data_IF_926221535079
#
_entry.id   IF_926221535079
#
_cell.length_a   1.000
_cell.length_b   1.000
_cell.length_c   1.000
_cell.angle_alpha   90.00
_cell.angle_beta   90.00
_cell.angle_gamma   90.00
#
_symmetry.space_group_name_H-M   'P 1'
#
loop_
_entity.id
_entity.type
_entity.pdbx_description
1 polymer ?
#
# COMPACT_ATOMS: atom_id res chain seq x y z
N UNK A 1 -10.19 5.54 -16.97
CA UNK A 1 -10.98 5.36 -16.00
C UNK A 1 -10.35 4.24 -15.03
N UNK A 2 -10.26 4.60 -14.09
CA UNK A 2 -9.27 3.49 -12.68
C UNK A 2 -10.29 2.66 -12.64
N UNK A 3 -10.37 1.11 -12.60
CA UNK A 3 -10.79 0.24 -12.09
C UNK A 3 -10.25 -0.52 -11.04
N UNK A 4 -10.74 -1.54 -10.12
CA UNK A 4 -10.54 -2.07 -9.32
C UNK A 4 -9.39 -3.15 -9.54
N UNK A 5 -9.58 -3.96 -10.42
CA UNK A 5 -8.91 -5.14 -11.31
C UNK A 5 -7.68 -4.28 -11.28
N UNK A 6 -7.42 -3.24 -12.03
CA UNK A 6 -5.89 -2.11 -12.34
C UNK A 6 -5.15 -1.74 -11.20
N UNK A 7 -6.05 -1.16 -9.81
CA UNK A 7 -5.56 -0.71 -8.65
C UNK A 7 -4.27 -2.15 -8.29
N UNK A 8 -5.74 -3.03 -8.35
CA UNK A 8 -4.82 -4.69 -7.68
C UNK A 8 -3.77 -5.42 -8.28
N UNK A 9 -3.95 -5.23 -9.83
CA UNK A 9 -2.88 -5.63 -10.58
C UNK A 9 -1.89 -4.86 -10.35
N UNK A 10 -1.44 -3.21 -10.43
CA UNK A 10 -0.69 -2.40 -10.03
C UNK A 10 0.35 -2.61 -8.56
N UNK A 11 -0.69 -2.55 -7.82
CA UNK A 11 -0.07 -3.18 -6.49
C UNK A 11 0.10 -4.64 -6.48
N UNK A 12 0.05 -5.78 -6.97
CA UNK A 12 -0.03 -6.88 -7.06
C UNK A 12 1.88 -7.33 -6.40
N UNK A 13 2.90 -6.56 -6.62
CA UNK A 13 4.06 -6.90 -6.10
C UNK A 13 3.83 -6.41 -4.52
N UNK A 14 3.45 -5.60 -4.15
CA UNK A 14 3.63 -4.72 -2.76
C UNK A 14 2.48 -6.03 -2.25
N UNK A 15 1.48 -6.25 -2.17
CA UNK A 15 0.54 -6.90 -1.67
C UNK A 15 0.86 -8.57 -1.24
N UNK A 16 2.10 -9.01 -2.28
CA UNK A 16 2.29 -10.05 -1.94
C UNK A 16 3.25 -10.57 -0.70
N UNK A 17 3.65 -8.95 -0.56
CA UNK A 17 4.73 -9.40 0.62
C UNK A 17 3.71 -9.72 2.06
N UNK A 18 2.64 -9.59 1.76
CA UNK A 18 1.82 -10.47 2.91
C UNK A 18 1.77 -9.69 3.96
N UNK A 19 1.93 -8.25 4.30
CA UNK A 19 1.43 -7.22 5.32
C UNK A 19 0.06 -6.90 5.00
N UNK A 20 -0.38 -6.72 4.09
CA UNK A 20 -1.45 -5.81 3.61
C UNK A 20 -2.54 -6.99 2.63
N UNK A 21 -3.83 -6.91 2.79
CA UNK A 21 -5.00 -8.51 2.75
C UNK A 21 -5.82 -7.48 1.62
N UNK A 22 -6.66 -7.59 0.39
CA UNK A 22 -7.21 -7.06 0.19
C UNK A 22 -8.66 -7.91 0.09
N UNK A 23 -9.83 -7.94 0.35
CA UNK A 23 -11.35 -8.70 0.54
C UNK A 23 -11.80 -8.02 -0.03
N UNK A 24 -12.89 -8.20 -0.81
CA UNK A 24 -14.01 -7.78 -1.59
C UNK A 24 -15.33 -8.16 -0.22
N UNK A 25 -16.28 -7.14 -0.75
CA UNK A 25 -16.98 -7.52 -0.30
C UNK A 25 -18.40 -6.76 -0.96
N UNK A 26 -19.45 -7.07 -0.48
CA UNK A 26 -20.96 -6.41 -0.74
C UNK A 26 -21.08 -4.75 -1.07
N UNK A 27 -20.06 -4.31 -0.12
CA UNK A 27 -19.66 -2.95 0.07
C UNK A 27 -18.81 -2.14 -0.80
N UNK A 28 -17.56 -3.17 -1.59
CA UNK A 28 -16.32 -2.82 -2.22
C UNK A 28 -15.80 -3.32 -1.52
N UNK A 29 -14.25 -2.60 -1.70
CA UNK A 29 -13.24 -3.77 -1.00
C UNK A 29 -12.48 -3.14 0.28
N UNK A 30 -12.12 -3.80 1.12
CA UNK A 30 -11.26 -4.05 2.63
C UNK A 30 -9.91 -4.38 2.52
N UNK A 31 -9.37 -3.19 3.10
CA UNK A 31 -7.63 -3.17 3.28
C UNK A 31 -7.37 -3.76 4.62
N UNK A 32 -7.41 -4.91 4.82
CA UNK A 32 -6.45 -5.16 5.93
C UNK A 32 -5.17 -5.24 6.16
N UNK A 33 -4.33 -5.05 7.57
CA UNK A 33 -3.02 -5.05 7.93
C UNK A 33 -3.26 -6.08 8.50
N UNK A 34 -2.02 -7.03 8.60
CA UNK A 34 -1.56 -8.00 9.61
C UNK A 34 -0.48 -7.61 10.35
N UNK A 35 -0.54 -7.76 12.02
CA UNK A 35 -0.24 -7.53 12.90
C UNK A 35 0.71 -8.50 12.94
N UNK A 36 2.10 -8.95 13.01
CA UNK A 36 2.85 -10.26 13.59
C UNK A 36 3.09 -10.51 14.43
N UNK A 37 2.76 -9.71 15.46
CA UNK A 37 3.41 -9.57 16.91
C UNK A 37 2.06 -10.32 17.63
N UNK A 38 0.65 -9.80 17.51
CA UNK A 38 -0.36 -10.25 17.89
C UNK A 38 -1.46 -11.70 17.09
N UNK A 39 -0.67 -11.72 15.89
CA UNK A 39 -0.85 -12.45 14.71
C UNK A 39 -2.32 -12.67 14.46
N UNK A 40 -2.85 -10.95 14.08
CA UNK A 40 -4.05 -10.93 13.64
C UNK A 40 -4.11 -9.52 12.68
N UNK A 41 -5.30 -9.39 12.27
CA UNK A 41 -5.68 -8.51 11.05
C UNK A 41 -5.76 -7.24 12.12
N UNK A 42 -5.46 -6.23 11.82
CA UNK A 42 -5.51 -4.71 11.99
C UNK A 42 -6.14 -3.90 11.39
N UNK A 43 -6.39 -2.49 11.60
CA UNK A 43 -6.69 -1.35 10.48
C UNK A 43 -7.77 -1.90 9.04
N UNK A 44 -9.09 -2.07 9.47
CA UNK A 44 -10.31 -1.85 8.46
C UNK A 44 -10.13 -0.79 8.12
N UNK A 45 -9.99 -0.98 6.66
CA UNK A 45 -10.38 0.59 5.56
C UNK A 45 -11.32 0.28 4.85
N UNK A 46 -12.19 0.32 4.65
CA UNK A 46 -12.99 0.48 3.21
C UNK A 46 -12.66 1.29 2.20
N UNK A 47 -12.58 0.73 0.50
CA UNK A 47 -12.25 1.40 -0.06
C UNK A 47 -14.04 1.24 -0.77
N UNK A 48 -14.79 2.29 -1.08
CA UNK A 48 -15.85 2.09 -1.72
C UNK A 48 -15.93 2.42 -3.49
N UNK A 49 -14.24 3.14 -3.71
CA UNK A 49 -14.21 3.23 -5.43
C UNK A 49 -12.90 2.53 -5.41
N UNK A 50 -12.36 2.57 -6.96
CA UNK A 50 -10.81 2.41 -7.23
C UNK A 50 -10.45 3.49 -6.55
N UNK A 51 -10.42 4.83 -6.57
CA UNK A 51 -9.72 6.09 -6.33
C UNK A 51 -9.50 5.45 -4.92
N UNK A 52 -10.26 5.49 -4.21
CA UNK A 52 -10.11 5.47 -3.21
C UNK A 52 -9.02 4.51 -2.40
N UNK A 53 -8.96 2.98 -3.24
CA UNK A 53 -8.69 2.11 -2.44
C UNK A 53 -7.09 2.03 -3.32
N UNK A 54 -6.65 2.97 -4.54
CA UNK A 54 -5.61 3.25 -5.33
C UNK A 54 -4.91 4.22 -3.90
N UNK A 55 -5.41 5.54 -3.24
CA UNK A 55 -5.13 6.07 -2.69
C UNK A 55 -4.56 6.14 -1.60
N UNK A 56 -5.25 4.93 -0.50
CA UNK A 56 -4.86 4.01 0.56
C UNK A 56 -3.73 3.36 0.12
N UNK A 57 -3.49 2.39 -0.90
CA UNK A 57 -2.96 1.29 -1.00
C UNK A 57 -1.60 2.17 -1.30
N UNK A 58 -1.17 3.43 -2.07
CA UNK A 58 -0.29 4.02 -2.40
C UNK A 58 0.60 5.12 -0.82
N UNK A 59 -0.42 5.14 -0.27
CA UNK A 59 -0.23 5.77 1.15
C UNK A 59 0.52 4.82 2.31
N UNK A 60 0.19 3.32 2.42
CA UNK A 60 0.48 2.45 2.49
C UNK A 60 1.74 2.07 2.00
N UNK A 61 1.85 1.69 0.51
CA UNK A 61 3.03 1.25 0.26
C UNK A 61 4.20 2.57 0.04
N UNK A 62 4.11 3.64 0.78
CA UNK A 62 4.85 4.79 1.00
C UNK A 62 5.93 4.71 2.30
N UNK A 63 4.88 4.24 2.81
CA UNK A 63 5.05 4.24 4.60
C UNK A 63 5.33 2.65 4.48
N UNK A 64 5.65 1.51 4.05
CA UNK A 64 6.18 0.35 4.14
C UNK A 64 7.51 0.64 2.99
N UNK A 65 7.91 1.40 2.09
CA UNK A 65 8.73 1.76 1.54
C UNK A 65 10.02 2.55 2.85
N UNK A 66 9.44 3.77 3.24
CA UNK A 66 10.07 4.22 4.68
C UNK A 66 10.82 3.43 5.10
N UNK A 67 9.73 2.57 5.83
CA UNK A 67 9.97 1.66 6.55
C UNK A 67 11.30 0.68 5.97
N UNK A 68 11.56 0.07 5.21
CA UNK A 68 12.11 -0.72 4.46
C UNK A 68 13.66 -0.39 4.14
N UNK A 69 13.36 1.12 4.19
CA UNK A 69 15.09 1.99 3.72
C UNK A 69 15.74 2.29 5.18
N UNK A 70 15.13 2.06 6.16
CA UNK A 70 15.78 2.39 7.96
C UNK A 70 15.78 0.73 8.52
N UNK A 71 14.63 0.09 8.23
CA UNK A 71 14.27 -1.13 9.25
C UNK A 71 13.83 -0.52 10.66
N UNK A 72 13.68 0.69 10.63
CA UNK A 72 13.18 1.05 12.20
C UNK A 72 14.42 1.18 12.67
N UNK A 73 15.55 1.44 12.19
CA UNK A 73 17.07 1.00 13.20
C UNK A 73 17.60 2.57 13.17
N UNK A 74 17.44 3.55 12.54
CA UNK A 74 17.70 4.93 12.24
C UNK A 74 16.60 5.95 11.45
N UNK A 75 16.63 7.01 11.30
CA UNK A 75 16.15 8.49 10.73
C UNK A 75 16.11 8.04 9.25
N UNK A 76 15.13 8.49 8.54
CA UNK A 76 15.05 8.68 7.61
C UNK A 76 16.16 9.92 6.76
N UNK A 77 17.01 9.14 5.90
CA UNK A 77 17.87 10.56 5.30
C UNK A 77 17.01 11.42 3.75
N UNK A 78 17.70 12.62 3.56
CA UNK A 78 17.05 12.99 2.27
C UNK A 78 16.92 11.84 0.92
N UNK A 79 18.57 11.08 0.83
CA UNK A 79 18.79 10.32 -0.26
C UNK A 79 17.43 9.13 0.18
N UNK A 80 17.17 8.53 1.32
CA UNK A 80 15.81 7.77 1.40
C UNK A 80 14.70 8.40 0.84
N UNK A 81 14.16 9.24 1.18
CA UNK A 81 12.80 10.25 0.80
C UNK A 81 13.09 10.48 -0.95
N UNK A 82 14.33 10.51 -1.25
CA UNK A 82 14.30 10.82 -2.73
C UNK A 82 14.19 9.45 -3.29
N UNK A 83 14.88 8.52 -2.63
CA UNK A 83 14.30 7.05 -3.28
C UNK A 83 12.94 6.63 -3.29
N UNK A 84 12.36 6.47 -1.84
CA UNK A 84 10.96 6.50 -1.69
C UNK A 84 9.87 7.36 -2.73
N UNK A 85 10.61 8.62 -3.04
CA UNK A 85 9.42 9.19 -3.69
C UNK A 85 9.61 9.03 -5.39
N UNK A 86 10.96 8.71 -5.50
CA UNK A 86 10.51 8.01 -7.05
C UNK A 86 9.71 6.69 -7.01
N UNK A 87 10.07 5.57 -6.01
CA UNK A 87 9.21 4.51 -6.45
C UNK A 87 7.60 4.72 -6.39
N UNK A 88 7.16 5.73 -5.71
CA UNK A 88 5.61 6.24 -5.68
C UNK A 88 5.57 7.08 -6.54
N UNK A 89 6.34 7.47 -7.30
CA UNK A 89 6.15 8.24 -8.35
C UNK A 89 5.96 6.97 -9.79
N UNK A 90 6.60 5.84 -9.88
CA UNK A 90 6.41 4.63 -10.72
C UNK A 90 5.01 3.79 -10.21
N UNK A 91 4.45 4.08 -9.32
CA UNK A 91 2.91 3.65 -8.79
C UNK A 91 2.34 4.20 -9.65
N UNK A 92 2.51 5.50 -9.26
CA UNK A 92 0.88 6.70 -9.73
C UNK A 92 1.27 6.64 -11.18
N UNK A 93 2.83 6.77 -11.97
CA UNK A 93 2.46 6.42 -13.67
C UNK A 93 1.96 5.27 -13.75
N UNK A 94 1.90 4.00 -13.66
CA UNK A 94 1.25 2.76 -13.10
C UNK A 94 -0.37 2.71 -13.09
N UNK A 95 -0.93 4.07 -12.38
CA UNK A 95 -2.16 3.97 -12.21
C UNK A 95 -3.05 5.06 -13.10
N UNK A 96 -1.83 5.72 -14.10
CA UNK A 96 -2.50 6.49 -15.28
C UNK A 96 -2.98 5.56 -16.82
#
# INVERSE_FOLDING_TARGET
>A
MLTFQKVLNVFQPFLSEGIYEIVSTSHGYTILEWDACCQEWISVQLCATPDDMAKTLLEHFTNYMEYKATLGRRELTEDDLAKVGEQRQIMLEKLQ
#
